data_IF_672623024408
#
_entry.id   IF_672623024408
#
_cell.length_a   1.000
_cell.length_b   1.000
_cell.length_c   1.000
_cell.angle_alpha   90.00
_cell.angle_beta   90.00
_cell.angle_gamma   90.00
#
_symmetry.space_group_name_H-M   'P 1'
#
loop_
_entity.id
_entity.type
_entity.pdbx_description
1 polymer ?
#
# COMPACT_ATOMS: atom_id res chain seq x y z
N UNK A 1 -0.63 -12.87 42.49
CA UNK A 1 0.04 -13.74 41.42
C UNK A 1 0.29 -12.73 40.61
N UNK A 2 1.70 -12.60 40.00
CA UNK A 2 2.36 -11.90 39.21
C UNK A 2 2.96 -12.71 38.52
N UNK A 3 2.91 -12.31 37.04
CA UNK A 3 3.40 -12.67 35.70
C UNK A 3 4.84 -13.19 35.99
N UNK A 4 5.54 -12.72 36.78
CA UNK A 4 7.12 -13.16 37.10
C UNK A 4 6.79 -14.58 38.02
N UNK A 5 5.66 -15.12 38.35
CA UNK A 5 6.14 -16.34 38.88
C UNK A 5 4.89 -17.60 37.89
N UNK A 6 4.33 -16.91 36.98
CA UNK A 6 4.20 -18.16 36.05
C UNK A 6 5.00 -18.49 34.75
N UNK A 7 6.61 -17.74 35.28
CA UNK A 7 7.34 -18.23 33.58
C UNK A 7 8.90 -19.24 34.16
N UNK A 8 9.01 -19.40 35.38
CA UNK A 8 10.02 -20.39 36.14
C UNK A 8 11.35 -19.67 36.00
N UNK A 9 11.58 -17.94 35.92
CA UNK A 9 13.01 -17.80 35.57
C UNK A 9 13.78 -17.62 36.59
N UNK A 10 15.19 -17.62 36.74
CA UNK A 10 15.84 -17.72 37.85
C UNK A 10 15.90 -16.31 38.42
N UNK A 11 16.49 -16.18 39.72
CA UNK A 11 16.82 -15.11 40.83
C UNK A 11 18.06 -15.10 40.92
N UNK A 12 18.93 -13.95 40.52
CA UNK A 12 20.06 -13.31 41.09
C UNK A 12 19.75 -12.11 41.86
N UNK A 13 20.46 -12.30 42.77
CA UNK A 13 20.73 -11.35 43.71
C UNK A 13 21.33 -10.00 43.68
N UNK A 14 21.01 -8.84 43.91
CA UNK A 14 21.97 -7.86 43.63
C UNK A 14 21.26 -6.99 44.74
N UNK A 15 21.74 -6.72 46.32
CA UNK A 15 21.17 -6.10 46.89
C UNK A 15 22.42 -4.91 46.74
N UNK A 16 22.04 -3.54 46.05
CA UNK A 16 22.20 -2.23 47.16
C UNK A 16 21.03 -1.29 47.48
N UNK A 17 20.82 -1.41 48.72
CA UNK A 17 20.47 -0.18 49.66
C UNK A 17 20.33 1.57 48.87
N UNK A 18 19.50 2.21 48.80
CA UNK A 18 19.39 3.39 49.32
C UNK A 18 18.02 4.42 49.71
N UNK A 19 18.55 4.79 50.53
CA UNK A 19 17.61 5.51 51.56
C UNK A 19 16.24 6.43 51.56
N UNK A 20 15.12 6.20 51.84
CA UNK A 20 13.75 6.65 51.88
C UNK A 20 14.01 8.35 52.18
N UNK A 21 13.69 9.28 51.18
CA UNK A 21 13.68 10.55 51.32
C UNK A 21 11.39 10.69 51.26
N UNK A 22 11.36 11.40 52.43
CA UNK A 22 9.69 11.79 52.45
C UNK A 22 9.03 12.53 51.76
N UNK A 23 7.79 12.51 51.81
CA UNK A 23 6.82 13.23 50.68
C UNK A 23 6.19 14.02 52.02
N UNK A 24 5.60 15.32 51.77
CA UNK A 24 4.94 16.10 52.55
C UNK A 24 3.36 15.64 52.83
N UNK A 25 2.47 16.20 53.14
CA UNK A 25 1.28 15.44 53.80
C UNK A 25 0.22 16.72 53.04
N UNK A 26 -0.51 15.72 52.22
CA UNK A 26 -2.02 16.28 51.68
C UNK A 26 -2.74 16.42 52.00
N UNK A 27 -3.23 18.52 51.80
CA UNK A 27 -4.16 18.77 52.64
C UNK A 27 -5.39 18.52 52.05
N UNK A 28 -6.53 18.38 53.00
CA UNK A 28 -7.83 17.29 52.96
C UNK A 28 -9.03 18.68 51.62
N UNK A 29 -9.35 18.03 50.51
CA UNK A 29 -9.52 19.14 49.27
C UNK A 29 -11.72 18.95 50.21
N UNK A 30 -12.27 19.52 50.90
CA UNK A 30 -13.47 19.65 50.56
C UNK A 30 -14.27 19.74 49.71
N UNK A 31 -15.06 19.03 49.91
CA UNK A 31 -16.37 18.12 48.21
C UNK A 31 -17.11 20.12 47.88
N UNK A 32 -16.94 20.12 46.49
CA UNK A 32 -18.05 21.42 46.24
C UNK A 32 -19.32 21.06 46.59
N UNK A 33 -20.75 22.34 47.08
CA UNK A 33 -21.78 22.28 46.91
C UNK A 33 -22.19 21.88 45.53
N UNK A 34 -23.46 21.16 45.76
CA UNK A 34 -24.21 20.13 44.16
C UNK A 34 -23.57 19.35 43.86
N UNK A 35 -22.89 18.27 44.40
CA UNK A 35 -22.38 16.66 44.22
C UNK A 35 -22.66 15.97 45.32
N UNK A 36 -23.58 15.05 44.36
CA UNK A 36 -23.52 13.99 45.47
C UNK A 36 -22.49 12.81 46.18
N UNK A 37 -22.29 12.60 47.84
CA UNK A 37 -21.01 11.98 47.68
C UNK A 37 -20.38 10.65 47.04
N UNK A 38 -21.27 9.95 46.62
CA UNK A 38 -20.77 8.69 45.84
C UNK A 38 -20.53 9.22 44.60
N UNK A 39 -20.99 10.30 43.32
CA UNK A 39 -21.14 10.60 42.20
C UNK A 39 -19.05 11.06 42.18
N UNK A 40 -19.02 11.87 43.62
CA UNK A 40 -17.69 12.66 43.67
C UNK A 40 -16.78 11.58 43.94
N UNK A 41 -17.15 10.36 44.73
CA UNK A 41 -16.35 9.03 45.56
C UNK A 41 -16.38 8.30 43.56
N UNK A 42 -16.67 8.27 43.01
CA UNK A 42 -16.66 7.33 41.13
C UNK A 42 -15.62 8.46 40.45
N UNK A 43 -15.88 9.96 40.50
CA UNK A 43 -15.06 10.54 39.49
C UNK A 43 -13.78 10.81 40.01
N UNK A 44 -13.27 10.59 41.41
CA UNK A 44 -12.07 10.29 41.85
C UNK A 44 -11.80 11.97 42.67
N UNK A 45 -12.24 12.54 43.01
CA UNK A 45 -12.76 14.39 43.20
C UNK A 45 -11.97 15.33 42.07
N UNK A 46 -12.11 14.22 40.78
CA UNK A 46 -11.55 15.55 40.00
C UNK A 46 -13.05 15.86 38.99
N UNK A 47 -13.28 16.95 39.25
CA UNK A 47 -14.67 17.59 38.92
C UNK A 47 -14.85 17.06 37.20
N UNK A 48 -15.95 16.65 36.86
CA UNK A 48 -16.68 16.08 34.96
C UNK A 48 -15.39 16.92 34.23
N UNK A 49 -15.09 16.06 33.39
CA UNK A 49 -14.09 16.13 32.36
C UNK A 49 -14.81 17.33 31.46
N UNK A 50 -14.53 18.62 31.03
CA UNK A 50 -15.33 20.05 30.39
C UNK A 50 -15.43 19.18 29.30
N UNK A 51 -16.76 19.70 28.23
CA UNK A 51 -17.31 19.31 27.55
C UNK A 51 -16.84 20.08 26.17
N UNK A 52 -15.79 21.43 26.60
CA UNK A 52 -15.24 21.53 25.64
C UNK A 52 -13.46 21.80 26.46
N UNK A 53 -12.46 21.57 25.61
CA UNK A 53 -10.88 21.66 25.98
C UNK A 53 -10.55 23.32 26.25
N UNK A 54 -10.81 23.88 27.91
CA UNK A 54 -10.86 24.88 27.87
C UNK A 54 -9.46 25.02 28.70
N UNK A 55 -8.37 25.28 28.08
CA UNK A 55 -7.14 25.73 28.08
C UNK A 55 -6.91 26.78 29.05
N UNK A 56 -7.01 26.81 30.55
CA UNK A 56 -6.94 27.68 31.04
C UNK A 56 -5.28 28.40 31.17
N UNK A 57 -5.14 29.29 30.84
CA UNK A 57 -3.85 30.16 30.47
C UNK A 57 -3.02 30.08 31.79
N UNK A 58 -3.44 29.71 33.06
CA UNK A 58 -2.74 29.64 34.15
C UNK A 58 -1.92 28.62 34.36
N UNK A 59 -2.15 27.31 33.50
CA UNK A 59 -1.83 26.03 33.90
C UNK A 59 -0.71 25.57 33.09
N UNK A 60 -0.36 26.66 31.91
CA UNK A 60 0.66 26.66 30.92
C UNK A 60 1.61 27.03 31.67
N UNK A 61 2.37 26.31 32.72
CA UNK A 61 3.91 25.97 33.17
C UNK A 61 4.81 26.64 31.79
N UNK A 62 4.82 28.03 32.77
CA UNK A 62 6.09 28.81 31.09
C UNK A 62 7.26 27.50 31.23
N UNK A 63 7.41 27.47 29.82
CA UNK A 63 7.91 26.63 29.61
C UNK A 63 9.42 26.91 29.68
N UNK A 64 10.79 26.72 30.05
CA UNK A 64 11.84 27.03 30.09
C UNK A 64 12.03 27.54 28.59
N UNK A 65 12.41 28.36 28.80
CA UNK A 65 12.92 29.15 27.02
C UNK A 65 13.88 28.43 26.28
N UNK A 66 13.84 27.34 25.71
CA UNK A 66 14.59 26.05 24.94
C UNK A 66 14.40 27.62 23.80
N UNK A 67 15.81 28.13 23.40
CA UNK A 67 15.61 28.49 22.04
C UNK A 67 15.06 28.21 21.19
N UNK A 68 14.12 29.22 20.94
CA UNK A 68 12.76 28.71 20.21
C UNK A 68 13.80 28.66 18.35
N UNK A 69 13.79 27.30 17.67
CA UNK A 69 13.90 27.33 16.38
C UNK A 69 13.13 28.39 15.51
N UNK A 70 14.24 29.20 14.76
CA UNK A 70 13.74 30.03 14.10
C UNK A 70 13.40 29.83 12.98
N UNK A 71 12.18 28.77 12.53
CA UNK A 71 12.02 28.40 11.30
C UNK A 71 11.55 30.07 10.10
N UNK A 72 11.89 29.74 9.02
CA UNK A 72 11.72 30.85 8.11
C UNK A 72 11.68 29.96 6.73
N UNK A 73 10.35 30.31 6.11
CA UNK A 73 10.67 29.83 4.82
C UNK A 73 10.73 31.05 4.10
N UNK A 74 11.96 30.32 2.85
CA UNK A 74 12.47 31.00 2.24
C UNK A 74 12.26 30.28 0.23
N UNK A 75 12.33 31.24 -0.47
CA UNK A 75 11.82 30.73 -1.67
C UNK A 75 13.44 30.95 -2.35
N UNK A 76 13.60 29.52 -2.60
CA UNK A 76 15.20 28.97 -2.73
C UNK A 76 15.59 28.52 -4.25
N UNK A 77 16.88 28.43 -5.18
CA UNK A 77 16.61 28.14 -6.21
C UNK A 77 17.12 26.58 -5.75
N UNK A 78 17.12 25.71 -6.29
CA UNK A 78 18.01 24.37 -6.27
C UNK A 78 17.73 23.96 -7.66
N UNK A 79 18.90 22.59 -8.02
CA UNK A 79 18.88 21.59 -8.99
C UNK A 79 19.20 20.30 -8.68
N UNK A 80 18.73 19.69 -9.14
CA UNK A 80 18.52 18.08 -8.73
C UNK A 80 19.12 17.20 -9.87
N UNK A 81 19.93 15.90 -8.99
CA UNK A 81 20.77 15.40 -9.81
C UNK A 81 20.09 14.51 -10.65
N UNK A 82 19.07 14.28 -9.78
CA UNK A 82 17.99 13.00 -11.36
C UNK A 82 18.36 13.56 -12.25
N UNK A 83 18.83 14.75 -13.03
CA UNK A 83 18.31 15.72 -14.32
C UNK A 83 19.61 15.63 -14.42
N UNK A 84 20.07 15.48 -16.23
CA UNK A 84 20.91 15.82 -16.59
C UNK A 84 21.31 17.45 -17.35
N UNK A 85 20.07 17.88 -17.50
CA UNK A 85 20.07 19.32 -18.21
C UNK A 85 20.75 20.54 -17.31
N UNK A 86 20.64 20.27 -16.34
CA UNK A 86 21.11 21.76 -15.65
C UNK A 86 20.18 22.55 -15.29
N UNK A 87 18.63 22.15 -15.47
CA UNK A 87 17.76 22.82 -14.77
C UNK A 87 17.43 23.81 -13.65
N UNK A 88 17.90 24.69 -13.50
CA UNK A 88 17.78 25.32 -12.35
C UNK A 88 15.92 25.77 -12.02
N UNK A 89 15.83 25.47 -10.88
CA UNK A 89 13.91 25.44 -10.63
C UNK A 89 14.07 25.80 -8.94
N UNK A 90 12.76 26.56 -8.46
CA UNK A 90 12.67 26.96 -7.30
C UNK A 90 11.45 26.25 -6.30
N UNK A 91 12.20 26.34 -5.22
CA UNK A 91 10.37 25.76 -4.28
C UNK A 91 10.59 26.33 -2.76
N UNK A 92 9.85 26.57 -1.74
CA UNK A 92 9.78 26.64 -0.78
C UNK A 92 10.37 25.70 0.48
N UNK A 93 11.24 26.55 0.69
CA UNK A 93 12.92 25.54 1.75
C UNK A 93 12.67 26.40 3.19
N UNK A 94 12.58 25.37 4.02
CA UNK A 94 12.29 25.51 5.67
C UNK A 94 13.65 25.70 5.40
N UNK A 95 14.26 26.87 6.32
CA UNK A 95 15.18 27.16 7.09
C UNK A 95 15.28 27.44 8.27
N UNK A 96 16.12 26.85 9.40
CA UNK A 96 16.13 26.30 10.61
C UNK A 96 17.47 27.60 11.19
N UNK A 97 17.37 27.99 11.74
CA UNK A 97 17.95 29.26 12.20
C UNK A 97 19.12 30.08 11.38
N UNK A 98 18.59 30.68 10.27
CA UNK A 98 19.36 30.74 9.03
C UNK A 98 20.07 30.04 8.58
N UNK A 99 20.28 28.70 8.71
CA UNK A 99 21.00 27.12 8.08
C UNK A 99 20.27 26.76 6.84
N UNK A 100 20.51 26.73 5.54
CA UNK A 100 19.92 26.52 4.51
C UNK A 100 19.98 24.51 4.46
N UNK A 101 19.48 24.12 4.31
CA UNK A 101 19.46 22.30 4.00
C UNK A 101 20.43 22.38 2.39
N UNK A 102 21.66 21.91 3.26
CA UNK A 102 22.90 21.66 2.48
C UNK A 102 22.86 19.85 2.27
N UNK A 103 22.77 19.83 0.43
CA UNK A 103 22.86 18.38 -0.39
C UNK A 103 22.05 18.91 -1.42
N UNK A 104 22.17 17.75 -2.32
CA UNK A 104 21.13 17.14 -3.28
C UNK A 104 19.88 17.66 -2.92
N UNK A 105 18.73 17.62 -3.86
CA UNK A 105 17.40 17.90 -3.81
C UNK A 105 16.82 16.53 -3.41
N UNK A 106 16.09 17.06 -1.91
CA UNK A 106 15.42 16.01 -1.04
C UNK A 106 14.56 14.70 -1.64
N UNK A 107 14.13 14.70 -3.42
CA UNK A 107 13.54 13.83 -3.95
C UNK A 107 14.26 13.57 -5.14
N UNK A 108 15.47 14.19 -5.40
CA UNK A 108 16.20 13.64 -6.39
C UNK A 108 16.67 11.58 -6.50
N UNK A 109 16.45 11.39 -4.63
CA UNK A 109 16.33 9.71 -4.97
C UNK A 109 15.66 9.19 -4.88
N UNK A 110 14.18 9.76 -5.49
CA UNK A 110 13.15 8.68 -5.85
C UNK A 110 13.16 8.68 -7.34
N UNK A 111 13.87 8.97 -8.45
CA UNK A 111 14.32 9.47 -9.41
C UNK A 111 14.85 7.76 -9.89
N UNK A 112 13.98 6.59 -10.01
CA UNK A 112 14.58 5.39 -10.41
C UNK A 112 14.12 5.13 -11.69
N UNK A 113 15.16 5.18 -12.28
CA UNK A 113 15.15 4.50 -14.04
C UNK A 113 14.68 3.44 -14.21
N UNK A 114 13.66 2.91 -15.00
CA UNK A 114 13.78 1.35 -15.56
C UNK A 114 15.17 0.71 -16.28
N UNK A 115 15.96 -0.29 -15.71
CA UNK A 115 16.39 -0.98 -17.06
C UNK A 115 15.75 -1.88 -17.54
N UNK A 116 16.31 -1.21 -19.52
CA UNK A 116 15.55 -1.56 -20.62
C UNK A 116 16.49 -2.51 -21.01
N UNK A 117 16.35 -3.74 -21.52
CA UNK A 117 17.44 -4.73 -21.64
C UNK A 117 17.57 -4.31 -23.65
N UNK A 118 18.59 -4.15 -23.91
CA UNK A 118 19.14 -3.94 -25.44
C UNK A 118 19.20 -5.10 -25.84
N UNK A 119 18.94 -5.74 -27.46
CA UNK A 119 19.48 -6.26 -27.99
C UNK A 119 20.20 -6.36 -29.40
N UNK A 120 20.88 -6.89 -29.65
CA UNK A 120 21.49 -6.77 -30.74
C UNK A 120 20.83 -7.28 -32.29
N UNK A 121 20.82 -7.52 -33.33
CA UNK A 121 20.55 -7.48 -34.64
C UNK A 121 20.32 -9.28 -34.80
N UNK A 122 21.44 -9.89 -34.48
CA UNK A 122 21.42 -11.20 -34.62
C UNK A 122 20.72 -11.45 -33.80
N UNK A 123 20.49 -11.10 -32.11
CA UNK A 123 19.64 -11.61 -31.40
C UNK A 123 17.94 -11.70 -32.18
N UNK A 124 18.23 -10.32 -32.75
CA UNK A 124 16.59 -9.84 -32.85
C UNK A 124 16.27 -11.27 -34.01
N UNK A 125 17.00 -11.79 -35.46
CA UNK A 125 16.34 -12.40 -36.33
C UNK A 125 16.65 -13.69 -35.55
N UNK A 126 17.52 -14.11 -34.38
CA UNK A 126 17.33 -15.45 -34.24
C UNK A 126 16.12 -15.78 -32.86
N UNK A 127 16.47 -14.91 -31.97
CA UNK A 127 15.15 -15.26 -30.73
C UNK A 127 13.54 -14.33 -30.99
N UNK A 128 13.38 -13.03 -31.51
CA UNK A 128 12.65 -11.96 -31.65
C UNK A 128 11.74 -11.73 -32.58
N UNK A 129 11.93 -12.77 -33.96
CA UNK A 129 11.05 -12.82 -35.12
C UNK A 129 9.56 -12.66 -34.34
N UNK A 130 8.85 -12.21 -34.91
CA UNK A 130 7.37 -12.34 -35.09
C UNK A 130 6.49 -12.26 -36.12
N UNK A 131 5.33 -12.68 -36.12
CA UNK A 131 5.08 -12.28 -37.61
C UNK A 131 3.90 -10.95 -37.57
N UNK A 132 3.53 -10.68 -36.66
CA UNK A 132 2.64 -9.13 -36.06
C UNK A 132 3.63 -8.07 -35.82
N UNK A 133 4.85 -8.18 -35.64
CA UNK A 133 5.96 -7.36 -35.01
C UNK A 133 6.91 -7.16 -36.19
N UNK A 134 7.07 -5.69 -37.25
CA UNK A 134 8.51 -5.57 -37.70
C UNK A 134 9.41 -5.01 -36.56
N UNK A 135 10.73 -5.30 -37.40
CA UNK A 135 12.25 -4.68 -36.36
C UNK A 135 11.93 -3.49 -35.94
N UNK A 136 11.71 -2.50 -37.02
CA UNK A 136 11.37 -1.54 -36.51
C UNK A 136 10.27 -1.10 -35.59
N UNK A 137 9.42 -1.37 -35.32
CA UNK A 137 8.40 -1.35 -34.87
C UNK A 137 8.60 -2.17 -33.39
N UNK A 138 9.22 -2.71 -32.85
CA UNK A 138 10.13 -3.57 -31.91
C UNK A 138 11.49 -2.43 -31.55
N UNK A 139 12.01 -2.15 -32.43
CA UNK A 139 13.48 -1.24 -31.84
C UNK A 139 11.72 0.44 -31.73
N UNK A 140 11.66 0.82 -32.05
CA UNK A 140 10.31 1.83 -31.90
C UNK A 140 10.34 1.47 -30.25
N UNK A 141 9.56 0.39 -30.19
CA UNK A 141 9.07 -0.13 -28.98
C UNK A 141 10.18 0.10 -27.46
N UNK A 142 11.44 -0.76 -27.86
CA UNK A 142 12.20 -0.18 -26.96
C UNK A 142 12.89 0.97 -26.95
N UNK A 143 13.15 2.29 -27.45
CA UNK A 143 13.23 3.29 -27.45
C UNK A 143 12.33 3.81 -26.40
N UNK A 144 11.06 3.97 -27.05
CA UNK A 144 10.19 4.46 -26.11
C UNK A 144 9.74 3.73 -25.01
N UNK A 145 10.37 2.36 -24.36
CA UNK A 145 10.51 1.86 -23.59
C UNK A 145 11.30 2.27 -22.39
N UNK A 146 12.73 2.83 -22.96
CA UNK A 146 13.68 3.30 -22.10
C UNK A 146 13.67 4.88 -22.14
N UNK A 147 12.92 5.64 -22.97
CA UNK A 147 12.92 7.00 -22.90
C UNK A 147 11.53 7.08 -21.82
N UNK A 148 10.69 6.90 -21.66
CA UNK A 148 9.37 6.85 -20.90
C UNK A 148 9.67 5.51 -20.03
N UNK A 149 10.27 5.05 -18.81
CA UNK A 149 10.57 4.48 -17.97
C UNK A 149 9.32 3.24 -17.84
N UNK A 150 9.21 2.88 -18.93
CA UNK A 150 8.15 2.08 -19.15
C UNK A 150 6.48 2.34 -18.71
N UNK A 151 6.46 3.22 -18.81
CA UNK A 151 5.16 4.09 -18.63
C UNK A 151 4.14 3.52 -19.98
N UNK A 152 4.23 2.53 -19.86
CA UNK A 152 3.50 2.21 -21.01
C UNK A 152 1.80 3.16 -21.31
N UNK A 153 1.41 3.71 -20.46
CA UNK A 153 0.12 4.73 -21.05
C UNK A 153 0.50 5.81 -21.95
N UNK A 154 1.85 6.25 -21.74
CA UNK A 154 2.67 7.23 -22.07
C UNK A 154 3.20 6.84 -23.56
N UNK A 155 3.84 5.47 -23.57
CA UNK A 155 4.37 5.06 -24.68
C UNK A 155 2.81 4.35 -25.80
N UNK A 156 1.80 4.37 -25.20
CA UNK A 156 1.25 3.89 -26.39
C UNK A 156 0.41 4.95 -26.79
N UNK A 157 0.20 6.41 -26.05
CA UNK A 157 -0.11 7.12 -26.94
C UNK A 157 0.87 8.08 -27.61
N UNK A 158 2.12 7.81 -27.71
CA UNK A 158 3.49 8.34 -28.84
C UNK A 158 3.66 7.27 -29.68
N UNK A 159 2.86 6.39 -29.70
CA UNK A 159 3.13 5.15 -30.61
C UNK A 159 2.81 5.17 -32.09
N UNK A 160 3.38 5.12 -32.65
CA UNK A 160 2.85 5.62 -34.23
C UNK A 160 1.73 4.77 -34.85
N UNK A 161 1.50 3.76 -34.62
CA UNK A 161 0.72 2.69 -34.87
C UNK A 161 -0.11 2.51 -33.78
N UNK A 162 -1.33 2.50 -34.21
CA UNK A 162 -2.52 2.39 -33.13
C UNK A 162 -2.81 0.72 -32.42
N UNK A 163 -1.70 0.55 -31.59
CA UNK A 163 -1.70 -0.55 -31.25
C UNK A 163 -1.73 -0.94 -29.82
N UNK A 164 -2.81 -1.63 -29.20
CA UNK A 164 -2.94 -1.63 -27.86
C UNK A 164 -1.96 -1.14 -26.60
N UNK A 165 -2.34 -1.37 -25.41
CA UNK A 165 -1.41 -1.29 -24.16
C UNK A 165 -0.62 -2.35 -23.95
N UNK A 166 -2.29 -3.49 -24.45
CA UNK A 166 -1.77 -5.14 -24.23
C UNK A 166 -0.82 -5.48 -25.00
N UNK A 167 -0.89 -5.54 -26.33
CA UNK A 167 -0.32 -5.35 -27.10
C UNK A 167 1.48 -5.28 -26.99
N UNK A 168 1.55 -3.76 -26.48
CA UNK A 168 2.86 -3.56 -26.65
C UNK A 168 3.57 -3.72 -24.87
N UNK A 169 2.79 -4.04 -24.18
CA UNK A 169 3.53 -4.92 -23.33
C UNK A 169 3.38 -6.50 -23.14
N UNK A 170 2.82 -7.08 -24.22
CA UNK A 170 2.88 -8.23 -24.76
C UNK A 170 4.44 -8.33 -25.52
N UNK A 171 4.87 -7.53 -26.28
CA UNK A 171 5.76 -7.48 -27.24
C UNK A 171 6.70 -7.08 -26.26
N UNK A 172 7.01 -6.43 -25.16
CA UNK A 172 7.77 -5.83 -24.86
C UNK A 172 8.73 -7.18 -23.87
N UNK A 173 6.91 -7.35 -22.69
CA UNK A 173 8.06 -8.57 -21.99
C UNK A 173 8.15 -9.89 -22.68
N UNK A 174 7.50 -10.44 -23.93
CA UNK A 174 7.77 -11.77 -24.22
C UNK A 174 9.75 -11.70 -24.87
N UNK A 175 9.89 -10.36 -25.87
CA UNK A 175 11.23 -10.29 -26.04
C UNK A 175 11.93 -10.25 -24.93
N UNK A 176 11.60 -8.91 -23.92
CA UNK A 176 12.94 -9.07 -22.52
C UNK A 176 13.14 -10.70 -21.70
N UNK A 177 12.02 -11.53 -21.58
CA UNK A 177 11.85 -12.93 -21.65
C UNK A 177 12.91 -13.34 -22.37
N UNK A 178 12.77 -13.67 -23.83
CA UNK A 178 13.58 -14.66 -24.86
C UNK A 178 14.75 -14.27 -24.33
N UNK A 179 15.58 -12.59 -24.24
CA UNK A 179 16.47 -12.23 -24.40
C UNK A 179 17.24 -12.88 -23.16
N UNK A 180 16.51 -12.68 -21.93
CA UNK A 180 17.26 -13.26 -20.38
C UNK A 180 17.49 -15.13 -20.21
N UNK A 181 16.89 -15.25 -20.89
CA UNK A 181 16.75 -17.05 -21.53
C UNK A 181 18.18 -17.37 -22.07
N UNK A 182 18.07 -16.51 -23.36
CA UNK A 182 19.22 -16.80 -24.42
C UNK A 182 20.38 -16.74 -24.08
N UNK A 183 20.81 -15.35 -23.35
CA UNK A 183 22.19 -14.67 -22.20
C UNK A 183 21.98 -15.34 -21.16
N UNK A 184 21.78 -16.40 -20.05
CA UNK A 184 21.67 -16.85 -19.34
C UNK A 184 22.70 -18.25 -19.71
N UNK A 185 23.25 -19.21 -18.81
CA UNK A 185 24.29 -20.09 -19.06
C UNK A 185 22.93 -21.66 -19.04
N UNK A 186 22.31 -20.89 -17.99
CA UNK A 186 21.38 -22.36 -17.81
C UNK A 186 20.00 -21.52 -17.55
N UNK A 187 18.52 -22.33 -17.87
CA UNK A 187 17.62 -21.98 -17.62
C UNK A 187 17.36 -21.35 -16.03
N UNK A 188 18.01 -22.58 -15.15
CA UNK A 188 18.12 -22.42 -13.23
C UNK A 188 18.08 -20.84 -12.84
N UNK A 189 19.72 -20.05 -13.53
CA UNK A 189 19.94 -18.78 -13.60
C UNK A 189 19.19 -17.54 -13.24
N UNK A 190 17.90 -17.84 -14.27
CA UNK A 190 16.84 -16.92 -14.57
C UNK A 190 15.30 -17.50 -14.22
N UNK A 191 15.35 -18.29 -13.76
CA UNK A 191 14.14 -19.25 -12.95
C UNK A 191 13.02 -18.32 -12.11
N UNK A 192 13.92 -17.58 -11.44
CA UNK A 192 13.98 -16.62 -10.12
C UNK A 192 13.55 -15.31 -10.43
N UNK A 193 13.81 -15.00 -11.95
CA UNK A 193 13.81 -13.52 -12.06
C UNK A 193 11.87 -13.64 -12.79
N UNK A 194 11.34 -12.39 -12.10
CA UNK A 194 10.01 -11.82 -12.05
C UNK A 194 9.60 -12.30 -13.83
N UNK A 195 10.45 -11.35 -14.74
CA UNK A 195 10.28 -11.61 -15.95
C UNK A 195 10.00 -13.02 -16.63
N UNK A 196 10.53 -14.03 -16.43
CA UNK A 196 10.82 -15.46 -16.57
C UNK A 196 9.58 -16.00 -15.68
N UNK A 197 9.43 -15.96 -14.60
CA UNK A 197 8.98 -16.81 -13.84
C UNK A 197 7.26 -16.44 -14.26
N UNK A 198 6.50 -15.03 -13.96
CA UNK A 198 5.81 -14.34 -14.01
C UNK A 198 5.00 -14.15 -15.64
N UNK A 199 4.80 -14.52 -16.52
CA UNK A 199 5.04 -14.38 -17.99
C UNK A 199 3.76 -13.54 -17.69
N UNK A 200 3.42 -12.38 -18.86
CA UNK A 200 2.63 -11.70 -19.13
C UNK A 200 1.72 -12.37 -19.84
N UNK A 201 0.09 -12.62 -19.22
CA UNK A 201 -0.84 -12.80 -19.99
C UNK A 201 -1.62 -11.62 -20.64
N UNK A 202 -1.18 -11.40 -21.92
CA UNK A 202 -1.98 -10.28 -22.38
C UNK A 202 -3.44 -10.21 -22.65
N UNK A 203 -4.53 -11.53 -22.47
CA UNK A 203 -5.66 -12.45 -22.76
C UNK A 203 -6.51 -11.88 -21.41
N UNK A 204 -5.62 -11.71 -20.12
CA UNK A 204 -6.00 -11.98 -18.89
C UNK A 204 -6.19 -10.54 -18.24
N UNK A 205 -5.29 -9.55 -19.25
CA UNK A 205 -5.14 -8.30 -18.78
C UNK A 205 -6.17 -7.74 -19.59
N UNK A 206 -6.62 -8.03 -20.91
CA UNK A 206 -7.22 -7.69 -21.70
C UNK A 206 -9.00 -7.62 -21.08
N UNK A 207 -9.08 -8.76 -20.70
CA UNK A 207 -10.19 -9.14 -19.74
C UNK A 207 -10.87 -8.51 -18.41
N UNK A 208 -9.48 -8.51 -17.53
CA UNK A 208 -9.29 -8.13 -16.38
C UNK A 208 -9.82 -6.26 -17.25
N UNK A 209 -9.25 -5.84 -17.70
CA UNK A 209 -9.59 -4.34 -18.08
C UNK A 209 -10.80 -4.45 -18.59
N UNK A 210 -11.69 -5.18 -19.54
CA UNK A 210 -12.83 -4.63 -20.04
C UNK A 210 -13.76 -5.42 -19.14
N UNK A 211 -13.46 -6.24 -18.11
CA UNK A 211 -14.44 -6.15 -16.64
C UNK A 211 -14.27 -5.10 -15.83
N UNK A 212 -13.17 -4.18 -15.38
CA UNK A 212 -13.24 -3.26 -14.62
C UNK A 212 -13.95 -1.90 -15.49
N UNK A 213 -13.59 -2.10 -16.54
CA UNK A 213 -13.76 -1.29 -17.07
C UNK A 213 -16.31 -1.18 -17.69
N UNK A 214 -16.03 -2.01 -17.57
CA UNK A 214 -17.53 -2.60 -16.77
C UNK A 214 -18.10 -1.94 -15.79
N UNK A 215 -17.53 -2.63 -15.10
CA UNK A 215 -17.60 -1.80 -13.35
C UNK A 215 -18.03 -0.53 -12.78
N UNK A 216 -17.14 -0.16 -13.52
CA UNK A 216 -16.71 1.53 -13.32
C UNK A 216 -18.14 2.38 -14.22
N UNK A 217 -18.41 1.67 -14.97
CA UNK A 217 -19.49 2.02 -16.37
C UNK A 217 -20.82 1.91 -15.56
N UNK A 218 -20.84 0.68 -14.50
CA UNK A 218 -22.30 1.02 -13.65
C UNK A 218 -22.64 2.52 -13.50
N UNK A 219 -24.36 1.61 -13.71
CA UNK A 219 -25.38 2.99 -13.10
C UNK A 219 -26.06 3.00 -11.88
N UNK A 220 -26.34 3.63 -10.85
CA UNK A 220 -27.23 3.30 -10.25
C UNK A 220 -28.57 2.37 -9.84
N UNK A 221 -28.83 2.53 -11.17
CA UNK A 221 -30.18 1.91 -11.64
C UNK A 221 -29.51 0.32 -11.80
N UNK A 222 -29.00 0.09 -12.78
CA UNK A 222 -28.10 -1.52 -13.06
C UNK A 222 -27.78 -1.64 -11.72
N UNK A 223 -27.23 -1.13 -10.25
CA UNK A 223 -26.29 -1.66 -9.22
C UNK A 223 -27.59 -2.40 -8.58
N UNK A 224 -28.82 -1.26 -8.59
CA UNK A 224 -30.31 -1.84 -7.75
C UNK A 224 -31.00 -3.12 -8.36
N UNK A 225 -30.56 -3.33 -10.23
CA UNK A 225 -31.17 -4.74 -10.78
C UNK A 225 -30.47 -5.61 -10.58
N UNK A 226 -29.27 -5.76 -10.23
CA UNK A 226 -27.70 -6.76 -10.12
C UNK A 226 -28.02 -6.95 -8.63
N UNK A 227 -28.92 -5.96 -7.98
CA UNK A 227 -28.94 -6.77 -6.28
C UNK A 227 -29.94 -7.27 -6.05
N UNK A 228 -31.13 -7.32 -6.99
CA UNK A 228 -32.18 -7.79 -6.76
C UNK A 228 -32.21 -9.07 -7.74
N UNK A 229 -31.84 -9.26 -8.74
CA UNK A 229 -31.54 -10.37 -9.23
C UNK A 229 -30.62 -11.30 -8.62
N UNK A 230 -29.31 -11.18 -7.75
CA UNK A 230 -28.31 -11.60 -6.79
C UNK A 230 -29.54 -11.87 -5.69
N UNK A 231 -30.21 -11.12 -5.05
CA UNK A 231 -31.14 -11.62 -3.92
C UNK A 231 -32.06 -13.04 -4.56
N UNK A 232 -32.59 -12.86 -5.91
CA UNK A 232 -33.21 -13.85 -6.15
C UNK A 232 -32.66 -15.06 -6.50
N UNK A 233 -31.32 -15.26 -7.16
CA UNK A 233 -30.79 -16.48 -7.52
C UNK A 233 -30.31 -17.08 -5.86
N UNK A 234 -30.01 -16.04 -4.76
CA UNK A 234 -29.60 -16.81 -3.25
C UNK A 234 -30.87 -17.55 -2.76
N UNK A 235 -32.10 -17.09 -3.12
CA UNK A 235 -32.95 -17.61 -2.69
C UNK A 235 -33.55 -18.98 -3.97
N UNK A 236 -33.31 -18.76 -4.84
CA UNK A 236 -32.79 -20.29 -5.87
C UNK A 236 -32.06 -20.98 -5.34
N UNK A 237 -31.06 -20.93 -4.78
CA UNK A 237 -29.77 -22.04 -4.23
C UNK A 237 -30.13 -22.16 -3.30
N UNK A 238 -31.12 -21.57 -1.90
CA UNK A 238 -31.42 -21.93 -0.77
C UNK A 238 -32.21 -22.93 -1.12
N UNK A 239 -33.53 -22.84 -2.06
CA UNK A 239 -34.44 -23.31 -1.79
C UNK A 239 -34.40 -25.00 -2.75
N UNK A 240 -33.51 -24.79 -3.49
CA UNK A 240 -32.83 -26.04 -4.33
C UNK A 240 -32.08 -26.74 -3.21
N UNK A 241 -31.07 -26.29 -2.45
CA UNK A 241 -29.98 -26.91 -1.47
C UNK A 241 -31.63 -27.29 0.16
N UNK A 242 -32.39 -26.77 0.20
CA UNK A 242 -33.48 -27.17 1.13
C UNK A 242 -33.98 -28.56 0.43
N UNK A 243 -34.34 -28.41 -0.70
CA UNK A 243 -35.09 -29.71 -1.39
C UNK A 243 -34.03 -30.87 -1.92
N UNK A 244 -32.70 -30.38 -2.06
CA UNK A 244 -32.09 -32.07 -2.04
C UNK A 244 -31.73 -32.66 -0.50
N UNK A 245 -32.21 -31.62 0.54
CA UNK A 245 -31.97 -32.17 1.37
C UNK A 245 -33.19 -33.09 2.00
N UNK A 246 -33.85 -32.77 1.95
CA UNK A 246 -35.55 -33.20 2.56
C UNK A 246 -35.58 -34.75 1.29
N UNK A 247 -35.08 -34.46 0.03
CA UNK A 247 -35.20 -35.94 -0.71
C UNK A 247 -33.84 -37.06 -0.43
N UNK A 248 -33.32 -36.00 -0.13
CA UNK A 248 -31.94 -37.54 1.04
C UNK A 248 -32.78 -38.01 2.54
N UNK A 249 -32.99 -37.34 2.79
CA UNK A 249 -33.82 -37.26 4.29
C UNK A 249 -34.83 -38.44 3.63
N UNK A 250 -35.86 -38.31 2.78
CA UNK A 250 -37.07 -38.94 2.43
C UNK A 250 -36.44 -40.60 1.89
N UNK A 251 -35.32 -40.55 0.81
CA UNK A 251 -34.59 -41.72 0.82
C UNK A 251 -33.84 -42.68 1.58
N UNK A 252 -33.51 -42.06 2.52
CA UNK A 252 -32.75 -42.33 3.95
C UNK A 252 -33.70 -43.49 4.37
N UNK A 253 -35.02 -42.38 5.22
CA UNK A 253 -36.71 -43.16 5.48
C UNK A 253 -36.80 -44.19 4.80
N UNK A 254 -37.00 -44.40 3.36
CA UNK A 254 -37.19 -45.47 2.64
C UNK A 254 -36.21 -46.66 3.13
N UNK A 255 -34.76 -46.17 2.90
CA UNK A 255 -33.90 -47.40 2.71
C UNK A 255 -34.12 -47.97 4.57
N UNK A 256 -34.08 -47.19 5.12
CA UNK A 256 -34.07 -47.96 6.93
C UNK A 256 -35.46 -48.63 6.85
N UNK A 257 -36.48 -48.35 6.30
CA UNK A 257 -37.78 -49.23 6.34
C UNK A 257 -37.12 -50.26 5.44
N UNK A 258 -36.89 -50.68 4.62
CA UNK A 258 -36.31 -51.47 4.07
C UNK A 258 -35.46 -52.77 4.33
N UNK A 259 -34.91 -52.23 5.29
CA UNK A 259 -34.12 -53.50 6.30
C UNK A 259 -34.44 -53.53 7.92
N UNK A 260 -35.25 -53.60 7.45
CA UNK A 260 -36.03 -53.86 9.36
C UNK A 260 -37.47 -54.88 8.63
#
# INVERSE_FOLDING_TARGET
>A
MDAKDILGLPKTPFSSSQEKKSRPPKEPQRKPDGVSREVYALTGGVGMPPLMPTIEASHLKRRPAAEKEKVAWQWLPFTSSARTDNLQLYHWVRVVNGIQPTGDYQFAKYNKRADVLKYTDEEYEKYLVDPAWSKEETDQLFELCERFDLRFIVIADRFPTARSVEDLKSRYYSASRALLIHRARSFEDVSGNPLVKDAYDAAHETERKRALSALLSQTKQQERKDAETLAEAKRIMESRAASKVSNQSMLLHVLVLQHK
#
